data_IF_005097861383
#
_entry.id   IF_005097861383
#
_cell.length_a   1.000
_cell.length_b   1.000
_cell.length_c   1.000
_cell.angle_alpha   90.00
_cell.angle_beta   90.00
_cell.angle_gamma   90.00
#
_symmetry.space_group_name_H-M   'P 1'
#
loop_
_entity.id
_entity.type
_entity.pdbx_description
1 polymer ?
#
# COMPACT_ATOMS: atom_id res chain seq x y z
N UNK A 1 -10.37 -6.72 -9.13
CA UNK A 1 -10.10 -5.89 -7.72
C UNK A 1 -9.17 -4.41 -7.85
N UNK A 2 -8.88 -3.33 -7.87
CA UNK A 2 -7.62 -2.42 -7.95
C UNK A 2 -8.20 -1.67 -6.40
N UNK A 3 -7.10 -1.14 -5.97
CA UNK A 3 -6.41 -0.48 -4.57
C UNK A 3 -5.56 0.45 -5.02
N UNK A 4 -5.60 1.83 -4.63
CA UNK A 4 -4.99 2.80 -4.78
C UNK A 4 -4.62 2.83 -3.53
N UNK A 5 -3.06 3.18 -3.63
CA UNK A 5 -2.18 3.69 -2.30
C UNK A 5 -1.75 5.08 -2.64
N UNK A 6 -2.39 6.42 -2.06
CA UNK A 6 -2.12 7.81 -2.61
C UNK A 6 -1.00 8.12 -1.50
N UNK A 7 0.67 8.43 -1.89
CA UNK A 7 1.24 8.63 -1.12
C UNK A 7 1.52 10.64 -0.85
N UNK A 8 0.84 10.89 0.39
CA UNK A 8 0.34 11.90 0.51
C UNK A 8 1.95 13.07 1.35
N UNK A 9 2.83 12.41 1.70
CA UNK A 9 3.78 13.22 2.48
C UNK A 9 4.85 12.64 2.30
N UNK A 10 6.02 13.06 2.03
CA UNK A 10 7.31 12.26 2.17
C UNK A 10 8.55 12.93 2.56
N UNK A 11 9.05 12.39 3.50
CA UNK A 11 10.56 12.66 3.64
C UNK A 11 11.66 12.10 3.08
N UNK A 12 12.79 12.09 3.61
CA UNK A 12 14.07 11.70 3.13
C UNK A 12 14.27 10.14 3.28
N UNK A 13 13.60 9.72 4.19
CA UNK A 13 13.30 8.21 4.82
C UNK A 13 12.05 7.44 5.06
N UNK A 14 10.65 8.48 4.98
CA UNK A 14 9.58 7.95 5.11
C UNK A 14 9.10 8.32 4.20
N UNK A 15 8.16 7.61 3.67
CA UNK A 15 6.59 8.18 2.87
C UNK A 15 5.44 7.55 3.88
N UNK A 16 4.42 8.83 3.93
CA UNK A 16 2.93 8.65 4.49
C UNK A 16 1.89 8.38 3.20
N UNK A 17 1.07 7.86 3.43
CA UNK A 17 0.00 7.63 2.44
C UNK A 17 -1.65 7.23 2.60
N UNK A 18 -2.19 6.69 1.79
CA UNK A 18 -3.48 6.13 2.22
C UNK A 18 -4.14 5.49 1.49
N UNK A 19 -4.64 3.82 1.65
CA UNK A 19 -4.62 2.87 0.80
C UNK A 19 -6.47 3.44 0.69
N UNK A 20 -6.74 2.84 -0.43
CA UNK A 20 -8.04 3.16 -1.12
C UNK A 20 -8.79 1.77 -1.76
N UNK A 21 -10.19 1.55 -1.70
CA UNK A 21 -10.49 0.39 -2.62
C UNK A 21 -11.91 1.18 -2.75
N UNK A 22 -12.15 1.02 -4.22
CA UNK A 22 -13.47 1.85 -4.86
C UNK A 22 -13.23 3.00 -4.22
N UNK A 23 -12.57 3.72 -3.81
CA UNK A 23 -12.87 5.62 -3.47
C UNK A 23 -13.10 5.98 -2.30
N UNK A 24 -12.93 4.54 -1.54
CA UNK A 24 -13.07 4.46 -0.10
C UNK A 24 -12.36 4.01 0.66
N UNK A 25 -11.56 4.77 1.48
CA UNK A 25 -10.28 4.75 2.32
C UNK A 25 -10.14 3.51 3.42
N UNK A 26 -9.32 2.61 3.34
CA UNK A 26 -9.29 1.66 4.27
C UNK A 26 -8.57 2.23 5.18
N UNK A 27 -7.69 2.40 5.03
CA UNK A 27 -6.27 2.76 6.03
C UNK A 27 -5.17 3.59 5.73
N UNK A 28 -4.49 4.24 6.67
CA UNK A 28 -3.17 4.47 6.47
C UNK A 28 -2.17 3.73 6.08
N UNK A 29 -1.04 4.83 5.71
CA UNK A 29 -0.20 3.25 5.16
C UNK A 29 1.40 4.44 5.69
N UNK A 30 2.22 3.66 5.90
CA UNK A 30 3.95 3.69 6.44
C UNK A 30 5.08 3.22 5.45
N UNK A 31 5.50 3.73 5.22
CA UNK A 31 7.15 2.72 4.21
C UNK A 31 8.31 3.70 4.12
N UNK A 32 9.21 2.96 4.00
CA UNK A 32 10.55 3.46 3.88
C UNK A 32 10.71 4.10 2.13
N UNK A 33 11.23 5.47 2.02
CA UNK A 33 11.21 6.04 0.99
C UNK A 33 12.35 5.00 -0.01
N UNK A 34 12.05 5.39 -1.33
CA UNK A 34 13.43 4.81 -2.31
C UNK A 34 12.94 3.56 -2.66
N UNK A 35 12.38 2.84 -1.99
CA UNK A 35 11.79 1.37 -1.63
C UNK A 35 10.82 0.88 -3.22
N UNK A 36 10.08 1.16 -3.02
CA UNK A 36 8.46 0.96 -3.83
C UNK A 36 8.45 2.11 -4.76
N UNK A 37 9.25 2.12 -6.28
CA UNK A 37 8.45 2.80 -7.06
C UNK A 37 7.08 3.18 -7.61
N UNK A 38 6.91 4.05 -7.86
CA UNK A 38 5.50 4.57 -8.14
C UNK A 38 4.79 3.75 -9.38
N UNK A 39 3.66 2.91 -9.92
CA UNK A 39 3.33 2.17 -10.65
C UNK A 39 2.14 1.43 -10.21
N UNK A 40 2.50 0.17 -11.00
CA UNK A 40 0.80 -0.82 -11.22
C UNK A 40 1.57 -1.62 -10.36
N UNK A 41 1.49 -2.46 -9.48
CA UNK A 41 1.64 -3.83 -8.89
C UNK A 41 0.65 -5.07 -8.50
N UNK A 42 0.80 -5.84 -9.40
CA UNK A 42 -0.49 -7.42 -9.05
C UNK A 42 0.01 -7.93 -7.42
N UNK A 43 -1.32 -7.72 -6.75
CA UNK A 43 -1.16 -8.11 -5.28
C UNK A 43 -1.50 -9.57 -5.06
N UNK A 44 -1.03 -10.36 -4.56
CA UNK A 44 -1.65 -11.98 -4.34
C UNK A 44 -1.71 -12.28 -2.62
N UNK A 45 -2.42 -12.97 -2.08
CA UNK A 45 -2.73 -13.15 -1.14
C UNK A 45 -1.19 -14.45 -0.68
N UNK A 46 -0.19 -14.57 -0.24
CA UNK A 46 0.59 -15.67 -0.09
C UNK A 46 0.79 -16.11 1.73
N UNK A 47 0.73 -17.15 2.13
CA UNK A 47 1.88 -17.40 3.29
C UNK A 47 3.39 -16.58 3.38
N UNK A 48 3.37 -16.26 4.65
CA UNK A 48 4.69 -15.12 5.14
C UNK A 48 5.40 -16.55 6.04
N UNK A 49 6.36 -16.63 5.56
CA UNK A 49 7.31 -17.81 6.50
C UNK A 49 7.78 -16.65 7.69
N UNK A 50 7.99 -15.40 7.41
CA UNK A 50 8.32 -14.68 8.67
C UNK A 50 7.71 -14.37 9.26
N UNK A 51 6.50 -13.88 9.12
CA UNK A 51 4.95 -13.76 9.78
C UNK A 51 4.11 -14.72 10.62
N UNK A 52 4.32 -15.67 9.59
CA UNK A 52 3.53 -17.19 9.98
C UNK A 52 2.05 -17.05 9.79
N UNK A 53 1.57 -15.89 9.11
CA UNK A 53 0.59 -16.19 8.27
C UNK A 53 0.01 -15.36 7.35
N UNK A 54 -0.93 -15.34 6.62
CA UNK A 54 -1.22 -15.23 4.84
C UNK A 54 -1.52 -13.56 4.45
N UNK A 55 -0.46 -12.73 3.67
CA UNK A 55 -0.31 -11.36 4.00
C UNK A 55 -0.34 -11.10 2.37
N UNK A 56 -0.61 -9.36 2.05
CA UNK A 56 -0.53 -9.21 1.13
C UNK A 56 0.86 -9.28 0.51
N UNK A 57 0.85 -9.41 -0.91
CA UNK A 57 2.48 -9.47 -1.45
C UNK A 57 2.64 -8.84 -3.09
N UNK A 58 3.32 -7.94 -2.62
CA UNK A 58 3.32 -6.63 -4.10
C UNK A 58 4.43 -7.86 -5.17
N UNK A 59 4.08 -8.22 -6.84
CA UNK A 59 5.07 -9.09 -7.17
C UNK A 59 5.71 -7.97 -8.65
N UNK A 60 6.69 -7.98 -8.64
CA UNK A 60 7.34 -7.46 -9.67
C UNK A 60 7.81 -6.25 -8.95
N UNK A 61 8.08 -6.03 -7.80
CA UNK A 61 9.06 -4.75 -7.33
C UNK A 61 10.08 -4.76 -7.94
N UNK A 62 10.63 -3.71 -8.58
CA UNK A 62 12.11 -3.66 -8.63
C UNK A 62 13.37 -4.33 -7.96
N UNK A 63 14.63 -4.81 -7.29
CA UNK A 63 14.83 -5.11 -6.59
C UNK A 63 14.66 -5.74 -5.42
N UNK A 64 13.60 -5.96 -5.68
CA UNK A 64 12.82 -6.95 -4.34
C UNK A 64 12.12 -7.67 -4.41
N UNK A 65 11.92 -8.93 -3.80
CA UNK A 65 11.01 -10.08 -4.18
C UNK A 65 10.38 -10.38 -2.92
N UNK A 66 9.90 -9.71 -1.71
CA UNK A 66 9.38 -9.86 -0.82
C UNK A 66 8.39 -8.79 -0.25
N UNK A 67 8.12 -8.26 -1.25
CA UNK A 67 7.32 -6.99 -0.59
C UNK A 67 5.67 -7.13 -0.28
N UNK A 68 5.42 -6.42 0.67
CA UNK A 68 4.34 -7.00 1.60
C UNK A 68 4.02 -5.85 2.34
N UNK A 69 2.26 -6.22 2.37
CA UNK A 69 1.82 -5.06 3.55
C UNK A 69 1.16 -6.00 4.49
N UNK A 70 1.55 -4.96 5.47
CA UNK A 70 1.45 -5.83 6.89
C UNK A 70 0.82 -4.61 7.82
N UNK A 71 0.78 -5.22 9.07
CA UNK A 71 0.95 -4.30 10.34
C UNK A 71 2.01 -4.24 10.92
N UNK A 72 2.50 -2.82 11.26
CA UNK A 72 3.76 -2.27 12.13
C UNK A 72 3.35 -0.88 12.19
N UNK A 73 4.26 -0.24 12.87
CA UNK A 73 3.84 1.30 13.77
C UNK A 73 4.79 2.22 13.63
N UNK A 74 6.16 1.94 13.45
CA UNK A 74 6.73 2.88 12.91
C UNK A 74 7.83 2.06 11.69
N UNK A 75 9.02 2.86 11.00
CA UNK A 75 9.94 2.60 10.29
C UNK A 75 10.90 1.29 10.31
N UNK A 76 10.42 1.26 12.04
CA UNK A 76 11.52 0.05 12.82
C UNK A 76 10.96 -1.01 12.38
N UNK A 77 9.63 -1.10 12.13
CA UNK A 77 8.82 -2.60 11.98
C UNK A 77 8.78 -2.98 9.96
N UNK A 78 9.67 -2.58 9.67
CA UNK A 78 9.79 -2.49 8.05
C UNK A 78 11.15 -2.51 7.76
N UNK A 79 11.48 -3.00 6.79
CA UNK A 79 12.68 -2.92 5.91
C UNK A 79 12.59 -2.66 4.53
N UNK A 80 10.84 -2.20 4.31
CA UNK A 80 10.81 -1.52 2.69
C UNK A 80 9.65 -2.35 2.46
N UNK A 81 8.89 -2.95 3.22
CA UNK A 81 7.05 -3.40 3.10
C UNK A 81 6.24 -1.98 3.53
N UNK A 82 5.35 -2.02 3.09
CA UNK A 82 4.43 -0.55 3.21
C UNK A 82 3.47 -1.48 4.60
N UNK A 83 3.46 -0.56 5.84
CA UNK A 83 2.96 -0.67 6.88
C UNK A 83 1.00 -0.24 6.70
N UNK A 84 0.76 -1.23 7.44
CA UNK A 84 -0.73 -0.53 7.10
C UNK A 84 -1.31 -0.13 9.07
N UNK A 85 -2.13 1.23 8.72
CA UNK A 85 -2.68 1.12 9.96
C UNK A 85 -3.72 2.42 10.06
N UNK A 86 -4.03 3.47 11.34
CA UNK A 86 -4.08 4.81 11.06
C UNK A 86 -3.19 6.01 11.55
N UNK A 87 -2.85 6.81 10.93
CA UNK A 87 -2.02 7.59 11.29
C UNK A 87 -1.92 8.41 11.99
N UNK A 88 -1.04 8.55 13.42
CA UNK A 88 -0.79 9.78 14.16
C UNK A 88 -0.10 10.64 13.84
N UNK A 89 -0.42 11.83 13.62
CA UNK A 89 0.43 13.02 12.85
C UNK A 89 1.49 13.21 13.19
N UNK A 90 0.92 13.30 14.92
CA UNK A 90 1.66 14.18 15.66
C UNK A 90 2.84 13.15 16.47
N UNK A 91 3.33 11.91 16.04
CA UNK A 91 3.83 10.68 16.47
C UNK A 91 4.59 10.56 15.15
N UNK A 92 4.36 10.58 14.46
CA UNK A 92 4.68 10.40 12.70
C UNK A 92 5.04 8.56 13.08
N UNK A 93 3.76 8.14 13.15
CA UNK A 93 3.49 5.96 13.39
C UNK A 93 2.08 6.36 13.14
N UNK A 94 1.78 4.67 13.68
CA UNK A 94 0.46 3.87 13.21
C UNK A 94 -0.38 3.26 14.27
N UNK A 95 -0.96 3.41 14.61
CA UNK A 95 -2.23 3.00 15.43
C UNK A 95 -2.86 1.96 14.76
N UNK A 96 -3.06 1.38 15.58
CA UNK A 96 -4.46 -0.17 15.06
C UNK A 96 -3.84 -0.88 13.81
N UNK A 97 -2.68 -1.17 13.50
CA UNK A 97 -2.42 -1.89 12.51
C UNK A 97 -2.76 -3.19 12.11
N UNK A 98 -2.95 -3.61 13.17
CA UNK A 98 -3.38 -5.15 13.22
C UNK A 98 -4.86 -5.32 12.72
N UNK A 99 -6.27 -4.23 13.17
CA UNK A 99 -7.19 -4.05 12.83
C UNK A 99 -7.20 -3.54 11.14
N UNK A 100 -6.28 -2.59 11.01
CA UNK A 100 -6.24 -2.09 9.23
C UNK A 100 -5.66 -3.61 8.73
N UNK A 101 -4.73 -4.52 8.68
CA UNK A 101 -4.35 -5.05 8.31
C UNK A 101 -5.26 -6.87 7.98
N UNK A 102 -6.04 -6.86 9.00
CA UNK A 102 -7.36 -7.55 9.23
C UNK A 102 -8.21 -7.29 8.18
N UNK A 103 -8.54 -6.07 8.15
CA UNK A 103 -9.54 -5.24 7.63
C UNK A 103 -9.25 -5.55 5.88
N UNK A 104 -8.15 -5.24 5.78
CA UNK A 104 -7.18 -5.56 4.41
C UNK A 104 -7.54 -6.99 3.76
N UNK A 105 -6.72 -7.75 4.23
CA UNK A 105 -6.74 -9.29 4.52
C UNK A 105 -7.90 -10.29 4.12
N UNK A 106 -9.21 -9.54 5.30
CA UNK A 106 -10.60 -10.21 4.63
C UNK A 106 -11.36 -9.60 3.60
N UNK A 107 -10.70 -8.43 3.30
CA UNK A 107 -11.51 -7.90 1.51
C UNK A 107 -10.71 -8.28 0.83
N UNK A 108 -9.49 -8.85 0.33
CA UNK A 108 -8.73 -9.52 -0.21
C UNK A 108 -9.09 -11.34 -0.51
N UNK A 109 -9.66 -11.63 0.73
CA UNK A 109 -10.02 -12.98 1.07
C UNK A 109 -11.31 -13.32 -0.12
N UNK A 110 -12.05 -12.57 -0.02
CA UNK A 110 -13.74 -12.97 -0.58
C UNK A 110 -13.38 -12.64 -1.88
N UNK A 111 -12.08 -12.26 -2.56
CA UNK A 111 -12.38 -12.33 -4.49
C UNK A 111 -12.27 -13.18 -4.81
N UNK A 112 -13.04 -13.74 -6.16
CA UNK A 112 -13.58 -14.94 -6.67
C UNK A 112 -11.78 -15.38 -7.07
N UNK A 113 -11.66 -16.60 -7.79
CA UNK A 113 -10.55 -16.84 -7.92
C UNK A 113 -10.09 -16.14 -9.24
N UNK A 114 -11.10 -15.80 -9.95
CA UNK A 114 -10.96 -15.75 -11.42
C UNK A 114 -10.28 -14.31 -11.23
N UNK A 115 -10.62 -13.55 -10.29
CA UNK A 115 -10.43 -11.85 -10.45
C UNK A 115 -9.12 -11.27 -9.25
N UNK A 116 -8.34 -10.80 -10.28
CA UNK A 116 -7.02 -10.47 -10.06
C UNK A 116 -7.44 -9.28 -8.97
N UNK A 117 -6.21 -8.78 -8.05
CA UNK A 117 -6.14 -7.70 -7.51
C UNK A 117 -4.67 -6.45 -7.48
N UNK A 118 -4.82 -5.67 -8.32
CA UNK A 118 -3.98 -4.67 -8.62
C UNK A 118 -4.00 -3.55 -7.52
N UNK A 119 -2.71 -3.16 -6.91
CA UNK A 119 -1.80 -2.06 -6.51
C UNK A 119 -1.72 -0.87 -7.08
N UNK A 120 -2.65 0.17 -7.42
CA UNK A 120 -1.76 1.73 -8.06
C UNK A 120 -1.04 2.40 -6.82
N UNK A 121 0.18 2.92 -7.13
CA UNK A 121 1.15 3.60 -6.37
C UNK A 121 1.02 4.98 -6.69
N UNK A 122 0.25 6.11 -6.36
CA UNK A 122 0.40 7.26 -7.06
C UNK A 122 0.89 8.12 -5.92
N UNK A 123 1.11 9.58 -6.28
CA UNK A 123 0.83 10.56 -5.76
C UNK A 123 -0.32 11.48 -5.97
N UNK A 124 -0.50 12.20 -5.51
CA UNK A 124 -1.87 13.53 -6.03
C UNK A 124 -0.99 14.19 -7.21
N UNK A 125 0.01 14.62 -7.04
CA UNK A 125 0.49 15.56 -8.35
C UNK A 125 0.70 14.54 -9.44
N UNK A 126 1.08 13.34 -9.20
CA UNK A 126 0.92 12.60 -10.66
C UNK A 126 -0.08 12.67 -11.32
N UNK A 127 -1.39 11.73 -10.09
CA UNK A 127 -3.30 11.94 -10.76
C UNK A 127 -3.41 13.18 -10.96
N UNK A 128 -3.58 14.19 -10.70
CA UNK A 128 -3.61 15.78 -11.71
C UNK A 128 -2.94 15.68 -13.02
N UNK A 129 -1.55 15.80 -13.27
CA UNK A 129 -0.89 15.37 -14.07
C UNK A 129 -1.64 14.58 -15.64
N UNK A 130 -1.78 13.02 -14.81
CA UNK A 130 -2.66 12.36 -15.93
C UNK A 130 -4.17 12.93 -16.43
N UNK A 131 -4.96 13.45 -15.38
CA UNK A 131 -6.13 14.19 -15.95
C UNK A 131 -5.77 15.64 -16.68
N UNK A 132 -5.23 15.83 -16.34
CA UNK A 132 -4.75 17.13 -17.16
C UNK A 132 -4.57 16.63 -18.85
N UNK A 133 -3.29 16.01 -18.92
CA UNK A 133 -3.10 15.22 -20.25
C UNK A 133 -4.23 14.66 -20.62
N UNK A 134 -5.01 13.84 -20.41
CA UNK A 134 -5.95 13.46 -21.01
C UNK A 134 -7.26 14.33 -21.13
N UNK A 135 -7.04 15.21 -20.70
CA UNK A 135 -8.12 16.45 -21.28
C UNK A 135 -7.37 17.40 -22.30
N UNK A 136 -6.46 17.31 -22.56
CA UNK A 136 -5.61 17.72 -23.55
C UNK A 136 -5.05 16.56 -24.52
N UNK A 137 -6.01 15.73 -24.95
CA UNK A 137 -5.79 14.26 -25.73
C UNK A 137 -7.07 14.09 -26.15
N UNK A 138 -7.66 14.82 -25.64
CA UNK A 138 -9.59 14.61 -26.22
C UNK A 138 -10.15 15.67 -26.96
#
# INVERSE_FOLDING_TARGET
>A
MKLLLLRTNQTEKAIVGSLFCEGRKICDTLELAGIIPLGWYKLQLTYSPKFRRILPLLTFVPGHTAIRIHAGNTLADTKGCILVGTLNEHKQCLHNARTAEQKLVDMLIVLPPYEECYLEIATPRYRAAELECMRHSA
#
